data_IF_034844402995
#
_entry.id   IF_034844402995
#
_cell.length_a   1.000
_cell.length_b   1.000
_cell.length_c   1.000
_cell.angle_alpha   90.00
_cell.angle_beta   90.00
_cell.angle_gamma   90.00
#
_symmetry.space_group_name_H-M   'P 1'
#
loop_
_entity.id
_entity.type
_entity.pdbx_description
1 polymer ?
#
# COMPACT_ATOMS: atom_id res chain seq x y z
N UNK A 1 17.14 57.50 69.95
CA UNK A 1 17.66 57.65 68.77
C UNK A 1 18.20 56.87 68.37
N UNK A 2 17.82 56.10 67.70
CA UNK A 2 18.17 55.15 65.85
C UNK A 2 17.15 54.45 66.20
N UNK A 3 16.05 54.27 64.71
CA UNK A 3 15.28 53.62 64.33
C UNK A 3 16.01 52.61 63.83
N UNK A 4 15.97 51.50 63.75
CA UNK A 4 16.02 50.36 62.92
C UNK A 4 14.97 49.61 62.46
N UNK A 5 14.50 49.81 61.17
CA UNK A 5 13.42 49.17 60.31
C UNK A 5 13.91 47.71 59.90
N UNK A 6 13.64 46.85 59.98
CA UNK A 6 13.66 45.67 59.95
C UNK A 6 12.79 45.30 58.77
N UNK A 7 13.63 44.98 57.07
CA UNK A 7 12.61 44.74 55.98
C UNK A 7 12.31 43.16 56.29
N UNK A 8 11.28 42.77 55.80
CA UNK A 8 10.92 41.55 55.65
C UNK A 8 10.81 41.30 54.15
N UNK A 9 11.98 40.62 53.49
CA UNK A 9 11.68 39.79 51.93
C UNK A 9 10.81 38.95 52.20
N UNK A 10 9.65 38.69 51.76
CA UNK A 10 8.55 37.55 51.50
C UNK A 10 8.90 37.23 49.92
N UNK A 11 9.64 35.89 50.13
CA UNK A 11 9.91 34.52 49.16
C UNK A 11 8.21 34.06 49.04
N UNK A 12 7.60 34.60 47.31
CA UNK A 12 6.81 33.98 46.81
C UNK A 12 7.54 32.90 45.97
N UNK A 13 7.07 31.34 46.65
CA UNK A 13 7.56 30.68 45.50
C UNK A 13 6.49 30.32 44.50
N UNK A 14 7.04 30.40 43.06
CA UNK A 14 5.83 30.18 42.27
C UNK A 14 6.22 28.59 41.67
N UNK A 15 5.25 27.97 42.23
CA UNK A 15 5.66 26.67 41.47
C UNK A 15 4.85 26.73 40.16
N UNK A 16 5.85 26.38 39.16
CA UNK A 16 4.86 26.32 38.07
C UNK A 16 4.81 24.75 37.50
N UNK A 17 3.53 24.06 37.42
CA UNK A 17 3.01 23.10 37.70
C UNK A 17 3.32 22.92 35.72
N UNK A 18 4.30 21.94 35.46
CA UNK A 18 4.83 21.23 34.23
C UNK A 18 3.68 20.18 33.52
N UNK A 19 2.58 20.27 33.37
CA UNK A 19 1.63 18.98 32.89
C UNK A 19 2.47 18.58 32.18
N UNK A 20 2.86 17.56 31.76
CA UNK A 20 3.49 16.74 30.87
C UNK A 20 1.90 16.00 30.45
N UNK A 21 1.71 16.48 29.29
CA UNK A 21 0.87 16.41 28.59
C UNK A 21 1.57 14.96 28.20
N UNK A 22 1.02 13.28 28.27
CA UNK A 22 1.22 12.36 27.65
C UNK A 22 0.45 12.12 26.25
N UNK A 23 1.61 12.01 25.72
CA UNK A 23 1.14 12.03 24.11
C UNK A 23 0.53 10.66 23.90
N UNK A 24 -1.39 10.44 23.33
CA UNK A 24 -1.59 9.07 22.95
C UNK A 24 -0.33 8.40 22.91
N UNK A 25 -0.34 7.21 23.33
CA UNK A 25 0.37 6.03 23.07
C UNK A 25 -0.26 5.72 21.86
N UNK A 26 1.18 5.72 20.34
CA UNK A 26 0.25 4.80 19.11
C UNK A 26 -0.46 3.89 18.93
N UNK A 27 -1.53 3.94 18.76
CA UNK A 27 -2.35 2.14 18.61
C UNK A 27 -1.36 1.43 18.56
N UNK A 28 -0.73 0.19 18.92
CA UNK A 28 -0.01 -0.71 18.25
C UNK A 28 -0.14 -1.31 16.83
N UNK A 29 0.23 -1.18 15.65
CA UNK A 29 0.27 -1.60 14.65
C UNK A 29 -0.13 -2.76 14.55
N UNK A 30 -1.36 -3.61 14.15
CA UNK A 30 -1.43 -5.04 13.20
C UNK A 30 -0.51 -5.91 12.48
N UNK A 31 0.59 -4.60 12.06
CA UNK A 31 1.20 -4.90 10.64
C UNK A 31 2.34 -5.81 11.12
N UNK A 32 2.85 -6.71 10.70
CA UNK A 32 4.36 -7.69 10.72
C UNK A 32 5.16 -6.48 9.96
N UNK A 33 5.48 -6.25 8.84
CA UNK A 33 6.20 -5.08 8.32
C UNK A 33 5.69 -5.20 6.83
N UNK A 34 6.35 -4.19 5.91
CA UNK A 34 6.11 -3.26 4.66
C UNK A 34 6.58 -4.46 3.78
N UNK A 35 7.60 -5.49 3.90
CA UNK A 35 7.77 -6.70 3.45
C UNK A 35 6.37 -7.59 3.11
N UNK A 36 5.59 -7.41 3.87
CA UNK A 36 4.91 -8.37 3.64
C UNK A 36 3.31 -7.75 3.09
N UNK A 37 3.50 -6.63 2.58
CA UNK A 37 2.50 -5.65 1.61
C UNK A 37 2.82 -7.01 0.36
N UNK A 38 2.08 -7.77 -0.07
CA UNK A 38 1.90 -8.62 -1.34
C UNK A 38 1.08 -8.02 -2.48
N UNK A 39 1.35 -7.40 -2.77
CA UNK A 39 0.99 -6.89 -4.03
C UNK A 39 0.09 -8.09 -4.99
N UNK A 40 -1.12 -8.15 -4.99
CA UNK A 40 -1.86 -9.25 -6.16
C UNK A 40 -2.22 -9.03 -7.49
N UNK A 41 -1.60 -10.10 -8.19
CA UNK A 41 -1.38 -9.90 -9.50
C UNK A 41 -2.44 -11.07 -10.25
N UNK A 42 -3.33 -10.55 -11.06
CA UNK A 42 -4.26 -11.52 -11.86
C UNK A 42 -4.44 -11.33 -13.18
N UNK A 43 -3.58 -12.91 -13.47
CA UNK A 43 -3.35 -12.99 -15.06
C UNK A 43 -3.92 -14.41 -15.89
N UNK A 44 -4.35 -14.00 -16.81
CA UNK A 44 -4.80 -15.40 -17.49
C UNK A 44 -3.53 -16.34 -17.39
N UNK A 45 -4.49 -18.06 -17.42
CA UNK A 45 -3.34 -19.06 -16.92
C UNK A 45 -2.26 -18.99 -18.02
N UNK A 46 -2.74 -18.66 -19.17
CA UNK A 46 -1.48 -18.74 -20.40
C UNK A 46 -0.80 -17.59 -20.06
N UNK A 47 -0.75 -16.78 -19.36
CA UNK A 47 -0.38 -15.29 -19.20
C UNK A 47 1.02 -15.50 -18.18
N UNK A 48 0.96 -16.71 -17.44
CA UNK A 48 1.04 -16.75 -15.76
C UNK A 48 2.98 -17.02 -15.92
N UNK A 49 3.59 -17.83 -16.90
CA UNK A 49 4.96 -18.00 -17.03
C UNK A 49 5.39 -16.49 -17.46
N UNK A 50 4.86 -16.24 -18.78
CA UNK A 50 5.27 -14.77 -19.31
C UNK A 50 5.63 -13.48 -18.43
N UNK A 51 4.41 -13.41 -17.80
CA UNK A 51 4.23 -12.07 -16.77
C UNK A 51 5.46 -12.18 -15.56
N UNK A 52 5.37 -13.61 -14.84
CA UNK A 52 6.89 -14.42 -13.73
C UNK A 52 7.90 -13.91 -14.45
N UNK A 53 8.45 -14.41 -15.84
CA UNK A 53 9.33 -14.04 -16.58
C UNK A 53 10.25 -12.60 -16.66
N UNK A 54 8.64 -11.32 -16.91
CA UNK A 54 8.99 -10.34 -17.82
C UNK A 54 9.41 -9.60 -16.13
N UNK A 55 8.31 -9.89 -14.99
CA UNK A 55 8.59 -9.25 -13.83
C UNK A 55 9.95 -9.50 -13.42
N UNK A 56 10.33 -10.49 -12.81
CA UNK A 56 11.75 -10.94 -12.72
C UNK A 56 12.59 -10.32 -13.47
N UNK A 57 12.32 -10.50 -14.46
CA UNK A 57 13.89 -9.97 -15.54
C UNK A 57 13.56 -8.08 -15.41
N UNK A 58 12.86 -7.39 -15.46
CA UNK A 58 12.29 -6.16 -14.89
C UNK A 58 13.37 -5.74 -13.76
N UNK A 59 12.46 -6.31 -12.92
CA UNK A 59 13.15 -5.98 -11.07
C UNK A 59 14.23 -7.13 -10.06
N UNK A 60 14.76 -7.98 -11.14
CA UNK A 60 15.17 -9.01 -9.76
C UNK A 60 14.58 -9.85 -9.36
N UNK A 61 15.36 -10.73 -8.59
CA UNK A 61 14.40 -11.87 -7.39
C UNK A 61 14.31 -12.79 -8.08
N UNK A 62 12.90 -13.67 -7.46
CA UNK A 62 13.03 -14.74 -7.96
C UNK A 62 11.41 -15.36 -7.59
N UNK A 63 10.78 -16.31 -8.52
CA UNK A 63 9.76 -16.82 -8.07
C UNK A 63 9.38 -18.13 -7.16
N UNK A 64 8.72 -18.24 -6.38
CA UNK A 64 8.57 -19.52 -5.84
C UNK A 64 8.38 -20.69 -6.97
N UNK A 65 8.09 -22.31 -6.87
CA UNK A 65 7.67 -23.35 -7.75
C UNK A 65 6.19 -22.58 -7.89
N UNK A 66 5.41 -22.47 -9.09
CA UNK A 66 3.99 -22.79 -9.26
C UNK A 66 3.29 -23.76 -8.59
N UNK A 67 2.27 -23.44 -7.99
CA UNK A 67 1.20 -24.26 -6.83
C UNK A 67 -0.17 -24.12 -7.99
N UNK A 68 -1.09 -25.29 -7.70
CA UNK A 68 -2.26 -25.06 -8.09
C UNK A 68 -3.41 -25.33 -7.03
N UNK A 69 -3.98 -24.04 -6.48
CA UNK A 69 -4.60 -24.12 -5.23
C UNK A 69 -5.87 -24.18 -4.90
N UNK A 70 -6.84 -24.43 -3.98
CA UNK A 70 -8.18 -24.47 -3.89
C UNK A 70 -7.97 -22.94 -3.43
N UNK A 71 -8.84 -21.81 -3.75
CA UNK A 71 -9.54 -20.72 -3.31
C UNK A 71 -10.47 -21.22 -2.42
N UNK A 72 -10.04 -20.53 -1.04
CA UNK A 72 -11.46 -20.70 -0.35
C UNK A 72 -12.17 -19.32 -0.34
N UNK A 73 -13.44 -19.45 0.65
CA UNK A 73 -14.05 -20.14 0.95
C UNK A 73 -14.90 -21.18 -0.40
N UNK A 74 -15.04 -20.48 -0.98
CA UNK A 74 -15.91 -20.76 -2.52
C UNK A 74 -14.68 -21.73 -3.54
N UNK A 75 -15.31 -22.45 -4.29
CA UNK A 75 -15.24 -24.14 -4.64
C UNK A 75 -14.00 -23.46 -6.26
N UNK A 76 -13.24 -22.25 -6.23
CA UNK A 76 -12.51 -21.96 -7.40
C UNK A 76 -11.07 -22.39 -7.13
N UNK A 77 -10.22 -22.26 -8.34
CA UNK A 77 -8.80 -23.24 -8.37
C UNK A 77 -8.02 -22.11 -8.85
N UNK A 78 -6.46 -22.03 -8.49
CA UNK A 78 -5.77 -20.99 -9.00
C UNK A 78 -4.48 -21.33 -9.37
N UNK A 79 -4.09 -21.37 -10.89
CA UNK A 79 -2.65 -21.72 -10.57
C UNK A 79 -1.85 -20.34 -9.68
N UNK A 80 -0.48 -20.29 -8.82
CA UNK A 80 -0.54 -19.33 -7.64
C UNK A 80 1.24 -19.82 -7.49
N UNK A 81 1.66 -18.13 -7.87
CA UNK A 81 3.13 -18.33 -7.61
C UNK A 81 3.36 -16.78 -6.72
N UNK A 82 4.08 -17.09 -5.82
CA UNK A 82 5.16 -15.71 -5.11
C UNK A 82 5.91 -15.39 -6.06
N UNK A 83 6.14 -13.78 -5.71
CA UNK A 83 7.53 -13.51 -6.85
C UNK A 83 7.97 -12.26 -5.95
N UNK A 84 9.55 -12.64 -5.40
CA UNK A 84 9.81 -12.21 -4.53
C UNK A 84 11.12 -11.07 -5.12
N UNK A 85 11.06 -9.67 -5.16
CA UNK A 85 11.98 -8.70 -5.50
C UNK A 85 12.53 -7.46 -4.64
N UNK A 86 13.54 -7.16 -5.15
CA UNK A 86 13.95 -5.72 -3.76
C UNK A 86 12.97 -4.87 -3.87
N UNK A 87 12.07 -4.89 -4.88
CA UNK A 87 11.47 -3.58 -5.04
C UNK A 87 9.59 -3.75 -4.77
N UNK A 88 9.04 -5.65 -4.46
CA UNK A 88 8.33 -5.69 -3.71
C UNK A 88 7.86 -7.13 -4.16
N UNK A 89 7.14 -7.92 -3.13
CA UNK A 89 6.04 -8.56 -3.82
C UNK A 89 5.33 -8.97 -4.17
N UNK A 90 5.09 -10.03 -4.69
CA UNK A 90 3.66 -10.36 -5.34
C UNK A 90 3.25 -11.65 -5.10
N UNK A 91 1.77 -11.72 -5.03
CA UNK A 91 0.78 -12.67 -4.63
C UNK A 91 0.59 -12.58 -6.20
N UNK A 92 0.90 -14.10 -7.36
CA UNK A 92 -0.01 -14.00 -8.60
C UNK A 92 -0.79 -14.95 -9.20
N UNK A 93 -1.71 -14.90 -9.34
CA UNK A 93 -3.06 -15.31 -9.48
C UNK A 93 -3.28 -16.01 -10.94
N UNK A 94 -3.45 -17.46 -11.09
CA UNK A 94 -4.21 -17.28 -12.70
C UNK A 94 -5.52 -18.59 -12.67
N UNK A 95 -6.18 -17.96 -12.45
CA UNK A 95 -6.96 -18.76 -11.92
C UNK A 95 -7.47 -19.93 -13.21
N UNK A 96 -7.93 -21.19 -12.85
CA UNK A 96 -8.95 -21.88 -13.54
C UNK A 96 -10.19 -22.08 -13.79
N UNK A 97 -10.91 -21.67 -12.94
CA UNK A 97 -12.50 -21.11 -13.04
C UNK A 97 -12.51 -19.87 -12.81
N UNK A 98 -13.96 -19.19 -12.94
CA UNK A 98 -13.87 -17.89 -12.68
C UNK A 98 -13.36 -17.29 -11.18
N UNK A 99 -13.33 -15.90 -11.57
CA UNK A 99 -12.87 -15.02 -10.41
C UNK A 99 -13.61 -15.21 -9.35
N UNK A 100 -13.82 -15.57 -8.29
CA UNK A 100 -14.65 -15.13 -7.10
C UNK A 100 -14.74 -14.23 -6.72
N UNK A 101 -15.92 -13.47 -6.39
CA UNK A 101 -15.84 -11.90 -5.63
C UNK A 101 -15.75 -12.16 -4.03
N UNK A 102 -14.67 -11.42 -3.62
CA UNK A 102 -13.87 -10.24 -4.12
C UNK A 102 -12.63 -10.19 -4.65
N UNK A 103 -11.90 -11.29 -4.87
CA UNK A 103 -10.96 -11.42 -5.86
C UNK A 103 -10.91 -10.82 -7.09
N UNK A 104 -9.70 -10.40 -7.46
CA UNK A 104 -9.86 -9.45 -8.47
C UNK A 104 -10.01 -8.30 -7.91
N UNK A 105 -10.59 -7.73 -6.92
CA UNK A 105 -10.42 -6.18 -6.11
C UNK A 105 -10.13 -5.82 -5.66
N UNK A 106 -9.22 -6.81 -4.90
CA UNK A 106 -8.23 -6.28 -4.02
C UNK A 106 -7.23 -6.82 -4.31
N UNK A 107 -6.36 -5.30 -4.03
CA UNK A 107 -4.75 -4.97 -4.61
C UNK A 107 -3.55 -5.25 -3.88
N UNK A 108 -3.83 -5.80 -2.68
CA UNK A 108 -2.71 -6.00 -1.74
C UNK A 108 -3.26 -7.05 -0.74
N UNK A 109 -2.37 -8.12 0.08
CA UNK A 109 -2.81 -8.36 1.27
C UNK A 109 -1.57 -8.49 2.29
N UNK A 110 -1.85 -8.16 3.09
CA UNK A 110 -1.28 -7.43 3.99
C UNK A 110 -1.09 -8.35 5.39
N UNK A 111 -0.02 -8.70 5.96
CA UNK A 111 0.54 -9.71 6.63
C UNK A 111 -0.08 -9.11 8.17
N UNK A 112 -0.60 -10.19 8.94
CA UNK A 112 -1.08 -9.43 10.51
C UNK A 112 -0.65 -10.11 11.89
N UNK A 113 -0.47 -9.75 12.80
CA UNK A 113 0.29 -10.40 13.26
C UNK A 113 -1.13 -11.08 14.44
N UNK A 114 -1.79 -10.92 14.81
CA UNK A 114 -3.24 -11.96 15.13
C UNK A 114 -4.12 -11.53 14.31
N UNK A 115 -5.22 -12.05 13.48
CA UNK A 115 -6.55 -11.57 12.75
C UNK A 115 -7.34 -11.78 13.04
N UNK A 116 -7.90 -11.93 14.23
CA UNK A 116 -8.73 -11.84 15.29
C UNK A 116 -8.84 -10.40 15.94
N UNK A 117 -7.60 -9.65 16.25
CA UNK A 117 -6.99 -8.33 16.61
C UNK A 117 -7.39 -7.42 15.77
N UNK A 118 -6.78 -7.77 14.12
CA UNK A 118 -6.86 -7.34 13.27
C UNK A 118 -8.09 -6.72 12.79
N UNK A 119 -9.39 -8.03 12.25
CA UNK A 119 -10.75 -8.05 12.16
C UNK A 119 -11.21 -6.97 12.88
N UNK A 120 -10.80 -6.70 14.59
CA UNK A 120 -11.57 -6.08 15.71
C UNK A 120 -11.09 -4.85 15.41
N UNK A 121 -9.82 -4.25 15.15
CA UNK A 121 -9.12 -3.13 15.23
C UNK A 121 -9.83 -2.37 13.40
N UNK A 122 -9.74 -2.93 12.50
CA UNK A 122 -10.66 -2.79 10.89
C UNK A 122 -11.76 -2.16 11.56
N UNK A 123 -13.11 -2.83 12.10
CA UNK A 123 -14.16 -2.70 12.49
C UNK A 123 -14.34 -1.27 13.38
N UNK A 124 -13.54 -1.39 14.36
CA UNK A 124 -13.17 0.03 15.16
C UNK A 124 -13.10 0.89 14.84
N UNK A 125 -12.07 0.73 13.45
CA UNK A 125 -11.59 2.03 12.52
C UNK A 125 -12.67 2.41 11.32
N UNK A 126 -13.44 1.76 10.97
CA UNK A 126 -15.08 1.94 10.00
C UNK A 126 -14.36 1.21 9.20
N UNK A 127 -13.86 0.08 8.87
CA UNK A 127 -13.24 -0.52 7.67
C UNK A 127 -15.13 -1.48 7.77
N UNK A 128 -15.34 -1.98 6.82
CA UNK A 128 -16.38 -3.59 6.77
C UNK A 128 -15.65 -4.51 6.61
N UNK A 129 -16.31 -5.80 7.06
CA UNK A 129 -15.63 -7.01 6.49
C UNK A 129 -16.42 -8.09 5.97
N UNK A 130 -16.10 -7.54 4.26
CA UNK A 130 -16.74 -8.09 3.57
C UNK A 130 -17.19 -9.69 3.12
N UNK A 131 -15.61 -10.41 3.41
CA UNK A 131 -15.15 -11.29 3.88
C UNK A 131 -15.03 -11.94 4.90
N UNK A 132 -15.20 -12.82 5.93
CA UNK A 132 -15.34 -13.18 7.11
C UNK A 132 -14.28 -14.32 7.46
N UNK A 133 -13.32 -14.42 8.62
CA UNK A 133 -12.09 -15.31 8.56
C UNK A 133 -12.34 -16.02 7.78
N UNK A 134 -11.56 -17.21 7.40
CA UNK A 134 -12.01 -18.16 6.62
C UNK A 134 -10.24 -19.27 6.57
N UNK A 135 -10.10 -20.04 7.28
CA UNK A 135 -9.19 -21.03 6.95
C UNK A 135 -8.48 -21.68 5.61
N UNK A 136 -7.45 -20.91 5.23
CA UNK A 136 -6.99 -21.96 4.24
C UNK A 136 -5.78 -23.28 4.90
N UNK A 137 -4.73 -23.65 3.30
CA UNK A 137 -3.87 -24.24 3.42
C UNK A 137 -2.72 -23.97 4.51
N UNK A 138 -2.67 -23.01 4.77
CA UNK A 138 -1.34 -22.10 5.42
C UNK A 138 -1.54 -20.94 6.49
N UNK A 139 -3.00 -20.39 6.66
CA UNK A 139 -3.21 -19.71 8.08
C UNK A 139 -4.46 -19.12 7.63
N UNK A 140 -5.06 -18.25 8.21
CA UNK A 140 -6.52 -17.52 8.10
C UNK A 140 -6.06 -16.42 7.07
N UNK A 141 -7.57 -15.85 6.47
CA UNK A 141 -7.45 -14.72 5.25
C UNK A 141 -9.33 -14.09 5.55
N UNK A 142 -9.01 -13.10 5.33
CA UNK A 142 -10.20 -12.07 5.19
C UNK A 142 -10.21 -10.90 4.32
N UNK A 143 -11.68 -10.46 4.17
CA UNK A 143 -11.18 -9.26 3.44
C UNK A 143 -11.89 -7.77 3.87
N UNK A 144 -11.09 -6.87 3.71
CA UNK A 144 -12.09 -5.56 4.26
C UNK A 144 -12.29 -4.79 3.30
N UNK A 145 -13.41 -3.79 3.74
CA UNK A 145 -13.68 -2.90 2.93
C UNK A 145 -13.88 -1.30 3.67
N UNK A 146 -12.35 -0.75 2.80
CA UNK A 146 -12.55 1.09 3.77
C UNK A 146 -13.49 1.85 3.44
N UNK A 147 -14.11 2.89 3.90
CA UNK A 147 -14.92 4.12 3.27
C UNK A 147 -14.10 4.55 2.03
N UNK A 148 -14.89 4.54 0.52
CA UNK A 148 -14.44 5.13 -0.58
C UNK A 148 -14.62 3.50 -1.53
N UNK A 149 -14.77 2.33 -0.80
CA UNK A 149 -14.34 0.85 -1.93
C UNK A 149 -13.50 0.02 -1.94
N UNK A 150 -12.33 0.87 -1.27
CA UNK A 150 -10.95 0.38 -1.36
C UNK A 150 -10.54 -1.29 -0.35
N UNK A 151 -10.48 -2.16 -1.09
CA UNK A 151 -10.15 -3.37 -0.94
C UNK A 151 -8.86 -4.21 -0.66
N UNK A 152 -8.93 -4.39 1.20
CA UNK A 152 -7.64 -5.55 1.51
C UNK A 152 -8.06 -6.84 1.54
N UNK A 153 -6.76 -7.44 1.33
CA UNK A 153 -6.91 -8.48 2.19
C UNK A 153 -6.29 -8.57 3.04
N UNK A 154 -6.33 -9.35 4.22
CA UNK A 154 -5.65 -9.62 5.69
C UNK A 154 -5.39 -10.81 5.50
N UNK A 155 -4.15 -11.21 6.25
CA UNK A 155 -3.72 -12.73 6.02
C UNK A 155 -2.59 -13.16 7.08
N UNK A 156 -3.07 -14.19 7.62
CA UNK A 156 -2.07 -14.64 9.03
C UNK A 156 -1.71 -16.26 8.84
N UNK A 157 -0.47 -16.42 9.15
CA UNK A 157 0.19 -17.60 8.97
C UNK A 157 0.41 -18.67 9.64
N UNK A 158 -0.15 -19.97 9.98
CA UNK A 158 0.21 -20.70 11.29
C UNK A 158 1.62 -21.17 11.43
N UNK A 159 2.92 -20.31 10.22
CA UNK A 159 4.32 -20.92 10.29
C UNK A 159 4.52 -18.78 9.89
N UNK A 160 5.25 -18.45 11.13
CA UNK A 160 5.59 -17.15 10.37
C UNK A 160 6.60 -16.92 8.96
N UNK A 161 5.71 -16.21 7.95
CA UNK A 161 6.63 -16.40 6.79
C UNK A 161 7.90 -16.17 6.75
N UNK A 162 8.92 -15.84 5.89
CA UNK A 162 9.87 -15.19 6.24
C UNK A 162 10.33 -14.65 4.62
N UNK A 163 9.72 -13.53 4.07
CA UNK A 163 9.75 -13.00 3.18
C UNK A 163 11.34 -11.89 3.00
N UNK A 164 12.12 -12.04 2.08
CA UNK A 164 13.54 -11.41 2.38
C UNK A 164 12.73 -9.54 2.19
N UNK A 165 13.45 -8.92 2.77
CA UNK A 165 13.62 -7.89 2.89
C UNK A 165 14.06 -6.92 1.56
N UNK A 166 13.26 -5.37 1.57
CA UNK A 166 12.93 -4.99 0.68
C UNK A 166 13.85 -3.73 0.09
N UNK A 167 14.24 -3.50 -0.54
CA UNK A 167 15.02 -2.50 -0.90
C UNK A 167 14.23 -1.09 -0.98
N UNK A 168 13.43 -1.29 -1.47
CA UNK A 168 12.23 -0.12 -2.07
C UNK A 168 11.12 -0.69 -1.66
N UNK A 169 10.46 0.59 -0.35
CA UNK A 169 8.82 0.03 -0.45
C UNK A 169 8.43 0.32 -1.11
N UNK A 170 7.24 -0.34 -2.00
CA UNK A 170 6.47 -0.09 -3.08
C UNK A 170 5.09 0.82 -2.34
N UNK A 171 4.75 1.87 -3.63
CA UNK A 171 3.95 2.48 -3.49
C UNK A 171 2.40 2.04 -4.09
N UNK A 172 1.49 2.05 -3.08
CA UNK A 172 -0.02 1.47 -3.26
C UNK A 172 -0.37 2.89 -3.37
N UNK A 173 -1.32 2.69 -4.67
CA UNK A 173 -1.71 4.02 -5.40
C UNK A 173 -3.53 3.68 -5.56
N UNK A 174 -3.97 4.55 -5.08
CA UNK A 174 -5.22 4.29 -4.77
C UNK A 174 -6.21 5.39 -5.03
N UNK A 175 -7.26 5.57 -5.60
CA UNK A 175 -8.01 6.62 -5.58
C UNK A 175 -9.33 6.75 -5.55
N UNK A 176 -9.49 7.96 -4.54
CA UNK A 176 -10.65 8.17 -3.71
C UNK A 176 -11.23 9.51 -4.01
N UNK A 177 -12.66 9.25 -4.02
CA UNK A 177 -13.24 10.69 -4.55
C UNK A 177 -13.17 11.52 -2.98
N UNK A 178 -13.47 12.89 -3.54
CA UNK A 178 -13.37 13.95 -2.63
C UNK A 178 -14.11 14.16 -1.39
N UNK A 179 -15.14 13.19 -1.67
CA UNK A 179 -16.64 12.98 -0.54
C UNK A 179 -15.90 12.03 0.26
N UNK A 180 -15.39 11.46 -0.01
CA UNK A 180 -15.24 9.66 0.89
C UNK A 180 -13.30 9.98 1.24
N UNK A 181 -12.35 11.13 0.98
CA UNK A 181 -11.04 10.92 1.43
C UNK A 181 -10.55 11.54 2.84
N UNK A 182 -11.26 11.98 3.48
CA UNK A 182 -11.21 12.25 4.31
C UNK A 182 -11.49 11.25 5.92
N UNK A 183 -12.67 10.84 5.41
CA UNK A 183 -13.04 9.50 6.29
C UNK A 183 -11.79 8.46 5.85
N UNK A 184 -12.16 8.14 5.05
CA UNK A 184 -10.45 7.41 4.42
C UNK A 184 -9.54 7.28 5.14
N UNK A 185 -8.85 8.01 4.79
CA UNK A 185 -7.62 8.45 5.69
C UNK A 185 -7.53 8.49 7.25
N UNK A 186 -8.80 8.94 7.58
CA UNK A 186 -8.62 8.71 9.57
C UNK A 186 -8.85 7.67 9.77
N UNK A 187 -9.72 6.89 9.09
CA UNK A 187 -9.96 5.57 9.96
C UNK A 187 -8.45 4.28 9.35
N UNK A 188 -8.07 4.67 8.03
CA UNK A 188 -6.91 4.15 8.12
C UNK A 188 -5.91 4.46 8.67
N UNK A 189 -5.62 5.43 9.09
CA UNK A 189 -4.76 6.08 10.41
C UNK A 189 -4.67 5.29 11.43
N UNK A 190 -5.98 4.99 11.83
CA UNK A 190 -6.61 4.90 13.44
C UNK A 190 -6.60 2.70 13.21
N UNK A 191 -6.65 2.73 12.21
CA UNK A 191 -6.16 1.00 11.92
C UNK A 191 -4.88 0.43 11.99
N UNK A 192 -4.11 1.25 10.89
CA UNK A 192 -2.61 1.41 10.90
C UNK A 192 -1.43 1.78 11.41
N UNK A 193 -1.72 2.53 12.34
CA UNK A 193 -0.97 3.28 13.19
C UNK A 193 -0.28 3.90 12.49
N UNK A 194 -0.54 4.31 10.94
CA UNK A 194 0.28 5.51 10.39
C UNK A 194 0.58 6.49 10.56
N UNK A 195 1.31 7.51 9.57
CA UNK A 195 1.07 8.59 9.39
C UNK A 195 1.33 9.56 8.19
N UNK A 196 0.22 10.92 8.17
CA UNK A 196 0.33 11.52 6.82
C UNK A 196 1.87 12.17 6.94
N UNK A 197 2.55 11.59 5.78
CA UNK A 197 3.73 12.12 5.71
C UNK A 197 3.88 13.60 4.76
N UNK A 198 3.11 13.60 3.66
CA UNK A 198 2.54 14.51 2.85
C UNK A 198 1.02 14.70 2.54
N UNK A 199 0.87 15.48 2.69
CA UNK A 199 -1.05 16.45 2.00
C UNK A 199 -0.46 17.27 1.18
N UNK A 200 -0.48 17.47 -0.46
CA UNK A 200 -0.34 18.35 -1.27
C UNK A 200 -1.73 18.58 -1.86
N UNK A 201 -2.63 19.99 -2.11
CA UNK A 201 -3.46 20.15 -2.35
C UNK A 201 -3.24 20.48 -3.98
N UNK A 202 -2.38 20.77 -4.54
CA UNK A 202 -1.77 21.42 -5.81
C UNK A 202 -0.94 20.45 -6.30
N UNK A 203 -1.22 18.68 -6.15
CA UNK A 203 -0.17 17.90 -7.09
C UNK A 203 -0.67 18.42 -8.32
N UNK A 204 0.38 18.11 -9.42
CA UNK A 204 0.41 18.05 -10.74
C UNK A 204 -0.71 16.97 -11.67
N UNK A 205 -1.62 17.07 -11.66
CA UNK A 205 -2.53 15.92 -12.05
C UNK A 205 -2.22 15.66 -13.42
N UNK A 206 -0.93 16.00 -14.32
CA UNK A 206 -0.58 15.02 -15.32
C UNK A 206 0.00 13.82 -14.81
N UNK A 207 0.41 13.49 -13.37
CA UNK A 207 0.68 12.25 -12.81
C UNK A 207 -0.11 11.21 -13.05
N UNK A 208 -1.67 11.75 -13.69
CA UNK A 208 -3.03 11.02 -13.26
C UNK A 208 -3.45 10.85 -14.66
N UNK A 209 -3.29 11.28 -15.28
CA UNK A 209 -3.38 12.05 -17.16
C UNK A 209 -4.43 13.23 -17.36
N UNK A 210 -4.04 14.03 -16.47
CA UNK A 210 -4.93 15.40 -16.79
C UNK A 210 -3.96 16.37 -16.40
N UNK A 211 -3.25 16.77 -17.61
CA UNK A 211 -2.12 17.67 -18.53
C UNK A 211 -2.88 18.94 -17.58
N UNK A 212 -1.96 19.97 -16.80
CA UNK A 212 -2.16 21.31 -17.10
C UNK A 212 -3.65 20.89 -15.89
N UNK A 213 -4.07 20.34 -15.17
CA UNK A 213 -5.07 20.46 -13.71
C UNK A 213 -4.16 20.30 -12.30
N UNK A 214 -4.83 20.40 -11.55
CA UNK A 214 -4.36 20.12 -9.88
C UNK A 214 -5.43 18.99 -9.32
N UNK A 215 -4.70 18.03 -8.59
CA UNK A 215 -5.69 17.69 -7.82
C UNK A 215 -5.01 17.37 -6.40
N UNK A 216 -5.56 16.78 -5.12
CA UNK A 216 -4.92 16.92 -3.72
C UNK A 216 -4.54 15.19 -3.93
N UNK A 217 -3.11 15.09 -3.54
CA UNK A 217 -2.24 13.71 -3.33
C UNK A 217 -1.89 13.67 -1.97
N UNK A 218 -2.27 12.76 -1.38
CA UNK A 218 -1.90 12.21 0.28
C UNK A 218 -1.18 11.39 0.31
N UNK A 219 0.31 11.27 1.19
CA UNK A 219 0.65 9.91 1.51
C UNK A 219 0.92 9.73 2.39
N UNK A 220 0.96 8.60 2.84
CA UNK A 220 0.35 7.49 4.06
C UNK A 220 1.78 6.85 4.40
N UNK A 221 2.57 6.54 5.35
CA UNK A 221 3.99 5.68 5.74
C UNK A 221 3.10 5.10 6.85
N UNK A 222 3.40 3.27 7.22
CA UNK A 222 2.61 2.78 8.09
C UNK A 222 3.23 1.48 8.28
N UNK A 223 3.14 0.85 9.20
CA UNK A 223 3.76 -0.92 9.20
C UNK A 223 3.25 -1.88 7.91
N UNK A 224 2.36 -1.75 7.73
CA UNK A 224 1.81 -1.91 6.43
C UNK A 224 2.41 -1.72 4.72
N UNK A 225 3.16 -0.63 4.79
CA UNK A 225 4.32 0.17 3.59
C UNK A 225 3.69 1.26 3.60
N UNK A 226 3.55 1.40 2.05
CA UNK A 226 3.21 3.22 1.56
C UNK A 226 2.26 2.89 1.00
N UNK A 227 1.62 4.39 1.17
CA UNK A 227 0.24 4.75 0.29
C UNK A 227 0.01 6.05 -0.50
N UNK A 228 -0.17 6.36 -1.25
CA UNK A 228 -0.46 7.28 -2.00
C UNK A 228 -2.05 7.35 -3.01
N UNK A 229 -2.69 8.32 -1.87
CA UNK A 229 -4.13 8.53 -1.81
C UNK A 229 -4.61 9.74 -3.13
N UNK A 230 -5.01 9.67 -3.93
CA UNK A 230 -5.32 10.31 -5.28
C UNK A 230 -6.39 10.34 -5.48
N UNK A 231 -6.87 12.52 -5.07
CA UNK A 231 -8.53 12.07 -4.77
C UNK A 231 -8.34 12.92 -5.70
N UNK A 232 -10.25 12.26 -6.38
CA UNK A 232 -10.32 12.37 -7.55
C UNK A 232 -12.09 12.10 -7.96
N UNK A 233 -12.22 12.94 -9.13
CA UNK A 233 -13.88 12.22 -9.42
C UNK A 233 -13.94 11.36 -9.80
N UNK A 234 -13.04 10.34 -10.40
CA UNK A 234 -13.24 9.61 -11.23
C UNK A 234 -13.28 9.13 -12.34
N UNK A 235 -13.24 10.53 -13.40
CA UNK A 235 -13.21 10.42 -14.73
C UNK A 235 -11.66 10.46 -15.38
N UNK A 236 -10.82 9.58 -14.88
CA UNK A 236 -9.73 9.68 -15.29
C UNK A 236 -9.48 8.63 -16.70
N UNK A 237 -8.37 8.92 -17.92
CA UNK A 237 -8.12 8.52 -18.83
C UNK A 237 -7.11 6.84 -18.73
N UNK A 238 -7.29 6.39 -19.56
CA UNK A 238 -6.73 4.88 -19.11
C UNK A 238 -5.18 5.35 -19.22
N UNK A 239 -4.33 4.63 -18.50
CA UNK A 239 -4.59 3.32 -17.74
C UNK A 239 -4.58 4.01 -15.91
N UNK A 240 -5.13 5.41 -16.14
CA UNK A 240 -5.23 5.94 -14.35
C UNK A 240 -6.90 5.29 -14.09
N UNK A 241 -7.14 5.61 -12.89
CA UNK A 241 -8.81 5.36 -11.86
C UNK A 241 -8.72 4.03 -11.81
N UNK A 242 -7.55 3.22 -11.69
CA UNK A 242 -7.65 2.28 -10.71
C UNK A 242 -6.58 1.76 -9.84
N UNK A 243 -6.61 0.90 -9.16
CA UNK A 243 -5.70 0.37 -8.26
C UNK A 243 -4.54 0.08 -8.69
N UNK A 244 -3.25 0.62 -8.50
CA UNK A 244 -2.15 0.40 -8.60
C UNK A 244 -0.67 -0.01 -7.85
N UNK A 245 0.40 -0.86 -7.97
CA UNK A 245 1.42 -0.42 -7.40
C UNK A 245 2.71 0.44 -8.13
N UNK A 246 2.88 0.96 -7.26
CA UNK A 246 4.49 1.90 -8.12
C UNK A 246 5.61 1.25 -7.55
N UNK A 247 6.40 1.00 -7.95
CA UNK A 247 7.81 0.38 -7.92
C UNK A 247 8.98 1.72 -8.22
N UNK A 248 9.53 1.65 -6.85
CA UNK A 248 10.82 2.60 -6.93
C UNK A 248 11.71 1.66 -7.69
N UNK A 249 13.18 2.72 -8.10
CA UNK A 249 14.40 2.08 -8.92
C UNK A 249 15.22 3.00 -9.07
N UNK A 250 16.25 2.54 -9.20
CA UNK A 250 17.27 3.61 -9.34
C UNK A 250 17.62 4.16 -10.46
N UNK A 251 17.52 3.56 -11.48
CA UNK A 251 17.62 3.80 -13.09
C UNK A 251 16.34 3.69 -14.18
N UNK A 252 15.49 4.28 -14.01
CA UNK A 252 13.98 4.69 -14.54
C UNK A 252 14.21 3.86 -16.54
N UNK A 253 15.67 4.25 -17.26
CA UNK A 253 15.87 3.92 -18.42
C UNK A 253 16.49 2.62 -18.58
N UNK A 254 17.41 2.20 -17.35
CA UNK A 254 17.99 0.74 -17.83
C UNK A 254 16.48 -0.10 -17.62
N UNK A 255 16.12 0.34 -16.26
CA UNK A 255 14.33 -0.82 -16.32
C UNK A 255 13.40 -0.79 -17.14
N UNK A 256 13.33 0.65 -17.38
CA UNK A 256 12.40 0.57 -18.78
C UNK A 256 12.56 -0.58 -19.54
N UNK A 257 14.28 -0.44 -20.33
CA UNK A 257 14.60 -1.26 -21.38
C UNK A 257 15.04 -2.92 -21.09
N UNK A 258 15.06 -3.15 -19.83
CA UNK A 258 14.81 -4.56 -19.40
C UNK A 258 13.20 -5.07 -19.64
N UNK A 259 12.68 -3.79 -19.18
CA UNK A 259 10.87 -4.18 -19.15
C UNK A 259 10.55 -4.61 -20.45
N UNK A 260 11.36 -3.65 -21.43
CA UNK A 260 10.54 -3.75 -22.75
C UNK A 260 11.14 -4.96 -23.34
N UNK A 261 12.59 -5.46 -23.57
CA UNK A 261 13.49 -6.55 -23.55
C UNK A 261 12.52 -7.70 -23.34
N UNK A 262 11.92 -7.90 -22.18
CA UNK A 262 11.22 -8.74 -21.41
C UNK A 262 9.41 -9.24 -21.82
N UNK A 263 9.01 -7.91 -23.01
CA UNK A 263 7.98 -8.00 -23.37
C UNK A 263 6.95 -7.27 -22.90
N UNK A 264 7.41 -6.06 -22.07
CA UNK A 264 6.70 -5.12 -21.30
C UNK A 264 6.15 -4.12 -22.24
N UNK A 265 5.07 -3.41 -22.27
CA UNK A 265 4.47 -1.96 -23.12
C UNK A 265 4.83 -0.80 -22.10
N UNK A 266 5.29 0.23 -23.17
CA UNK A 266 5.09 1.56 -22.37
C UNK A 266 3.80 1.83 -22.71
N UNK A 267 3.12 2.29 -21.31
CA UNK A 267 1.33 3.14 -21.73
C UNK A 267 1.35 4.18 -21.94
N UNK A 268 2.25 5.05 -21.02
CA UNK A 268 2.54 6.87 -20.86
C UNK A 268 3.49 7.26 -21.16
N UNK A 269 3.66 8.18 -21.52
CA UNK A 269 4.88 9.29 -21.52
C UNK A 269 5.51 9.53 -20.37
N UNK A 270 6.99 9.52 -20.52
CA UNK A 270 7.61 9.79 -18.52
C UNK A 270 6.70 11.18 -18.46
N UNK A 271 6.61 11.07 -16.62
CA UNK A 271 5.98 12.16 -16.58
C UNK A 271 6.95 12.74 -15.13
N UNK A 272 7.48 14.08 -15.48
CA UNK A 272 8.06 14.31 -14.53
C UNK A 272 7.80 15.28 -13.30
N UNK A 273 7.44 14.71 -12.24
CA UNK A 273 7.17 15.30 -11.22
C UNK A 273 8.38 15.72 -10.31
N UNK A 274 8.25 17.13 -9.36
CA UNK A 274 9.11 17.78 -8.76
C UNK A 274 10.27 16.82 -7.94
N UNK A 275 9.79 16.01 -7.47
CA UNK A 275 10.27 14.62 -6.75
C UNK A 275 10.93 13.50 -7.05
N UNK A 276 10.30 12.92 -8.46
CA UNK A 276 10.29 11.73 -9.39
C UNK A 276 10.43 11.75 -10.82
N UNK A 277 10.28 11.20 -11.63
CA UNK A 277 10.00 10.79 -13.09
C UNK A 277 9.70 9.51 -12.55
N UNK A 278 8.40 9.28 -13.42
CA UNK A 278 7.26 8.08 -13.25
C UNK A 278 7.01 7.67 -14.92
N UNK A 279 6.79 6.11 -15.12
CA UNK A 279 6.04 5.66 -16.28
C UNK A 279 5.18 4.83 -15.67
N UNK A 280 4.27 4.09 -17.00
CA UNK A 280 3.35 3.23 -16.58
C UNK A 280 3.88 2.20 -18.05
N UNK A 281 3.43 0.81 -16.79
CA UNK A 281 3.92 -0.36 -17.97
C UNK A 281 2.84 -1.67 -17.58
N UNK A 282 2.81 -1.71 -18.72
CA UNK A 282 1.91 -3.09 -18.65
C UNK A 282 2.51 -4.20 -18.69
N UNK A 283 3.07 -5.46 -18.21
CA UNK A 283 3.72 -6.57 -18.20
C UNK A 283 2.30 -7.33 -19.18
N UNK A 284 3.37 -8.56 -19.76
CA UNK A 284 2.58 -9.63 -19.79
C UNK A 284 1.30 -10.32 -19.55
N UNK A 285 0.11 -10.32 -19.68
CA UNK A 285 -1.44 -10.61 -18.91
C UNK A 285 -1.87 -9.59 -18.43
N UNK A 286 -1.46 -8.45 -18.84
CA UNK A 286 -2.12 -6.57 -18.58
C UNK A 286 -1.97 -6.58 -17.53
N UNK A 287 -0.83 -6.90 -16.44
CA UNK A 287 -0.82 -6.18 -15.23
C UNK A 287 0.02 -5.05 -15.50
N UNK A 288 -0.60 -3.90 -14.86
CA UNK A 288 -0.45 -2.39 -15.13
C UNK A 288 0.67 -2.15 -13.65
N UNK A 289 1.63 -1.50 -13.68
CA UNK A 289 2.77 -1.25 -12.89
C UNK A 289 2.92 0.35 -12.88
N UNK A 290 2.99 1.38 -11.88
CA UNK A 290 3.58 2.57 -11.94
C UNK A 290 5.28 2.36 -11.99
N UNK A 291 6.25 2.47 -12.19
CA UNK A 291 7.54 2.64 -11.88
C UNK A 291 8.27 3.81 -12.32
N UNK A 292 8.57 4.27 -10.60
CA UNK A 292 9.90 5.81 -10.69
C UNK A 292 10.99 5.53 -10.39
N UNK A 293 11.60 6.69 -10.43
CA UNK A 293 13.00 6.86 -10.17
C UNK A 293 12.69 8.28 -9.29
N UNK A 294 13.41 8.04 -7.92
CA UNK A 294 13.30 9.55 -7.54
C UNK A 294 14.11 10.12 -7.96
N UNK A 295 14.07 11.79 -7.62
CA UNK A 295 15.19 13.16 -7.69
C UNK A 295 15.90 13.36 -6.86
N UNK A 296 17.36 13.43 -7.01
CA UNK A 296 18.05 13.38 -6.14
C UNK A 296 17.98 14.79 -5.19
N UNK A 297 17.73 15.44 -4.20
CA UNK A 297 17.58 16.27 -3.73
C UNK A 297 18.93 17.76 -3.60
#
# INVERSE_FOLDING_TARGET
>A
MNNFKKAIYRFTANAAAIALSAAPAAAASEAVGPQYDSTHVYVAPSSLDAFVHAFVATFGGKPSAPLTVNVLPVPAKTKFQYVWTSAGTLSVFAFLTPIPYPFGQERTGWLVNDMDAALTAARHAGAEVIVDKFKDAIGYDAVIEWPGGLKNQLYWHFTAPSYPPLETIPDNRVYVSGDSVDTFVRDFLKFSGGTVVADDGKADAGEIGKPGEWYRRIRIESGFGRMQVMVTDGHLPYPFGREITGYAVTDLDATLAKAKAAGAHLLTPRFEAVDRSTIMLEFPGGYIAEVHALKAK
#
